data_IF_891622349967
#
_entry.id   IF_891622349967
#
_cell.length_a   1.000
_cell.length_b   1.000
_cell.length_c   1.000
_cell.angle_alpha   90.00
_cell.angle_beta   90.00
_cell.angle_gamma   90.00
#
_symmetry.space_group_name_H-M   'P 1'
#
loop_
_entity.id
_entity.type
_entity.pdbx_description
1 polymer ?
#
# COMPACT_ATOMS: atom_id res chain seq x y z
N UNK A 1 23.38 -52.11 47.70
CA UNK A 1 22.57 -50.74 48.13
C UNK A 1 23.17 -49.60 47.03
N UNK A 2 22.84 -49.87 45.62
CA UNK A 2 23.18 -49.10 44.97
C UNK A 2 22.18 -47.86 44.38
N UNK A 3 22.43 -46.63 45.03
CA UNK A 3 21.86 -45.41 44.43
C UNK A 3 22.09 -44.72 43.20
N UNK A 4 20.94 -44.78 42.10
CA UNK A 4 21.10 -44.22 40.39
C UNK A 4 21.03 -43.31 40.84
N UNK A 5 21.43 -41.77 40.62
CA UNK A 5 21.10 -40.69 40.44
C UNK A 5 21.22 -40.41 39.35
N UNK A 6 20.01 -39.64 39.30
CA UNK A 6 19.64 -39.76 37.29
C UNK A 6 19.51 -38.27 37.41
N UNK A 7 20.77 -37.81 36.53
CA UNK A 7 21.14 -36.12 36.51
C UNK A 7 19.75 -35.78 35.10
N UNK A 8 18.84 -34.73 35.98
CA UNK A 8 17.87 -34.38 34.96
C UNK A 8 18.70 -32.87 34.52
N UNK A 9 19.10 -32.82 33.23
CA UNK A 9 19.51 -32.23 32.29
C UNK A 9 18.18 -31.12 31.85
N UNK A 10 18.09 -29.99 32.50
CA UNK A 10 17.49 -29.22 31.70
C UNK A 10 17.66 -28.15 30.50
N UNK A 11 17.15 -28.37 29.58
CA UNK A 11 17.58 -27.69 28.16
C UNK A 11 17.17 -26.29 28.36
N UNK A 12 18.03 -25.49 28.20
CA UNK A 12 17.16 -24.06 28.36
C UNK A 12 16.76 -23.76 26.93
N UNK A 13 15.42 -23.87 26.59
CA UNK A 13 15.03 -22.93 25.40
C UNK A 13 15.39 -21.19 25.24
N UNK A 14 16.34 -20.93 24.34
CA UNK A 14 16.65 -19.62 24.07
C UNK A 14 15.50 -19.50 23.32
N UNK A 15 14.57 -18.74 23.75
CA UNK A 15 13.00 -17.83 22.76
C UNK A 15 14.07 -16.69 22.13
N UNK A 16 14.34 -16.69 20.69
CA UNK A 16 14.82 -15.74 19.76
C UNK A 16 13.84 -14.76 19.92
N UNK A 17 13.85 -13.74 20.42
CA UNK A 17 12.47 -12.45 20.41
C UNK A 17 12.58 -12.53 18.84
N UNK A 18 12.08 -12.45 17.54
CA UNK A 18 12.33 -12.15 16.63
C UNK A 18 11.77 -10.55 16.69
N UNK A 19 12.22 -9.29 16.54
CA UNK A 19 12.18 -8.12 16.79
C UNK A 19 10.89 -7.92 15.26
N UNK A 20 9.78 -8.07 15.89
CA UNK A 20 8.72 -7.31 14.49
C UNK A 20 9.34 -6.01 14.28
N UNK A 21 9.40 -5.66 13.22
CA UNK A 21 9.67 -4.31 13.04
C UNK A 21 7.81 -3.54 13.35
N UNK A 22 8.10 -2.65 14.15
CA UNK A 22 6.82 -1.47 14.17
C UNK A 22 6.70 -0.15 13.75
N UNK A 23 6.55 -1.29 12.10
CA UNK A 23 5.93 -0.22 11.23
C UNK A 23 4.52 -0.27 11.25
N UNK A 24 3.90 1.05 11.79
CA UNK A 24 2.05 0.69 11.13
C UNK A 24 1.87 1.40 10.11
N UNK A 25 1.03 0.83 9.53
CA UNK A 25 -0.03 0.95 8.05
C UNK A 25 -1.13 1.41 8.32
N UNK A 26 -1.80 2.67 8.44
CA UNK A 26 -3.52 2.20 8.40
C UNK A 26 -4.17 3.04 6.97
N UNK A 27 -4.95 1.95 6.13
CA UNK A 27 -5.78 2.72 5.65
C UNK A 27 -6.66 3.75 5.53
N UNK A 28 -6.72 4.04 4.61
CA UNK A 28 -8.18 5.19 4.98
C UNK A 28 -8.58 5.80 3.37
N UNK A 29 -10.21 5.51 2.86
CA UNK A 29 -10.83 6.13 1.82
C UNK A 29 -11.34 7.20 2.02
N UNK A 30 -11.25 7.99 1.29
CA UNK A 30 -12.18 9.15 1.26
C UNK A 30 -12.77 9.64 0.07
N UNK A 31 -13.88 10.30 -0.50
CA UNK A 31 -14.17 11.24 -1.80
C UNK A 31 -13.77 11.95 -1.59
N UNK A 32 -13.99 12.30 -2.97
CA UNK A 32 -13.21 13.93 -3.15
C UNK A 32 -14.11 14.53 -3.83
N UNK A 33 -14.49 15.77 -3.37
CA UNK A 33 -15.58 16.03 -4.02
C UNK A 33 -15.30 17.89 -3.95
N UNK A 34 -15.73 18.38 -5.19
CA UNK A 34 -15.43 19.91 -5.49
C UNK A 34 -15.95 20.63 -5.14
N UNK A 35 -16.12 21.43 -4.24
CA UNK A 35 -16.81 22.68 -4.13
C UNK A 35 -16.21 23.80 -4.77
N UNK A 36 -17.57 24.61 -4.84
CA UNK A 36 -17.12 26.22 -5.32
C UNK A 36 -18.12 27.03 -4.26
N UNK A 37 -16.91 27.91 -3.71
CA UNK A 37 -17.54 28.87 -2.86
C UNK A 37 -18.07 29.93 -3.08
N UNK A 38 -18.79 30.68 -2.26
CA UNK A 38 -19.81 31.80 -2.86
C UNK A 38 -19.06 32.97 -3.62
N UNK A 39 -17.80 33.55 -3.35
CA UNK A 39 -16.50 34.21 -4.06
C UNK A 39 -15.87 33.44 -5.25
N UNK A 40 -17.13 32.29 -6.09
CA UNK A 40 -16.51 31.34 -7.13
C UNK A 40 -14.91 30.49 -6.83
N UNK A 41 -14.70 31.08 -5.88
CA UNK A 41 -13.31 29.78 -5.84
C UNK A 41 -13.57 28.24 -5.60
N UNK A 42 -12.93 27.74 -6.51
CA UNK A 42 -12.81 26.26 -6.50
C UNK A 42 -11.75 25.30 -5.46
N UNK A 43 -12.69 24.25 -4.52
CA UNK A 43 -11.49 24.23 -3.37
C UNK A 43 -12.24 22.62 -3.82
N UNK A 44 -10.93 21.54 -3.68
CA UNK A 44 -11.40 20.04 -3.36
C UNK A 44 -10.99 19.74 -1.82
N UNK A 45 -12.00 19.30 -1.64
CA UNK A 45 -12.47 18.84 -0.13
C UNK A 45 -12.51 17.13 -0.30
N UNK A 46 -11.88 16.77 0.47
CA UNK A 46 -12.01 15.07 1.07
C UNK A 46 -13.03 14.64 2.01
N UNK A 47 -13.74 13.77 2.23
CA UNK A 47 -14.79 13.46 2.91
C UNK A 47 -14.84 11.73 3.75
N UNK A 48 -14.81 12.01 4.79
CA UNK A 48 -15.09 10.39 4.99
C UNK A 48 -16.42 9.94 4.16
N UNK A 49 -15.69 8.61 3.57
CA UNK A 49 -16.80 8.20 2.76
C UNK A 49 -17.99 6.56 3.60
N UNK A 50 -19.32 7.02 3.96
CA UNK A 50 -20.77 6.81 3.91
C UNK A 50 -21.04 6.36 2.39
N UNK A 51 -21.04 6.78 1.98
CA UNK A 51 -21.82 6.54 0.64
C UNK A 51 -20.72 6.74 -0.74
N UNK A 52 -20.80 5.97 -1.53
CA UNK A 52 -20.59 6.24 -3.04
C UNK A 52 -21.11 5.64 -4.27
N UNK A 53 -21.36 6.28 -5.27
CA UNK A 53 -21.71 6.05 -6.13
C UNK A 53 -21.24 5.97 -7.62
N UNK A 54 -21.74 5.06 -8.46
CA UNK A 54 -20.79 5.12 -9.67
C UNK A 54 -20.58 6.54 -10.47
N UNK A 55 -18.98 6.78 -10.78
CA UNK A 55 -18.97 7.93 -11.69
C UNK A 55 -17.97 8.55 -10.30
N UNK A 56 -18.26 8.76 -8.73
CA UNK A 56 -17.36 9.34 -8.75
C UNK A 56 -15.94 8.77 -8.08
N UNK A 57 -15.14 10.60 -7.66
CA UNK A 57 -13.53 9.72 -7.55
C UNK A 57 -13.84 9.54 -5.81
N UNK A 58 -12.76 8.79 -5.50
CA UNK A 58 -12.23 8.25 -4.16
C UNK A 58 -10.54 8.51 -3.97
N UNK A 59 -10.33 8.61 -3.02
CA UNK A 59 -8.80 8.50 -3.05
C UNK A 59 -9.02 7.48 -1.79
N UNK A 60 -7.39 6.56 -2.05
CA UNK A 60 -6.81 5.65 -1.13
C UNK A 60 -6.10 5.82 -0.76
N UNK A 61 -5.76 6.11 0.61
CA UNK A 61 -4.30 6.64 1.45
C UNK A 61 -4.08 5.28 2.35
N UNK A 62 -2.71 5.59 2.29
CA UNK A 62 -1.93 4.83 3.24
C UNK A 62 -0.79 5.32 3.85
N UNK A 63 -0.93 5.44 5.39
CA UNK A 63 -0.48 6.57 6.25
C UNK A 63 0.56 5.66 7.16
N UNK A 64 1.80 5.73 6.90
CA UNK A 64 2.29 4.83 7.62
C UNK A 64 3.86 5.76 8.41
N UNK A 65 4.01 4.39 9.64
CA UNK A 65 4.95 5.10 10.65
C UNK A 65 6.08 4.63 11.06
N UNK A 66 7.00 4.59 10.87
CA UNK A 66 8.12 3.88 11.86
C UNK A 66 8.31 4.07 13.14
N UNK A 67 7.22 3.28 14.41
CA UNK A 67 7.70 3.48 15.52
C UNK A 67 8.47 2.50 16.06
N UNK A 68 9.17 1.99 15.47
CA UNK A 68 10.71 0.76 15.87
C UNK A 68 11.58 1.95 16.68
N UNK A 69 12.26 1.15 17.40
CA UNK A 69 13.72 2.09 18.34
C UNK A 69 14.59 2.17 16.90
N UNK A 70 14.60 1.91 15.70
CA UNK A 70 15.50 2.43 14.92
C UNK A 70 15.11 2.71 13.40
N UNK A 71 15.67 3.36 12.22
CA UNK A 71 15.45 3.77 11.03
C UNK A 71 14.87 2.31 10.60
N UNK A 72 14.10 2.28 9.41
CA UNK A 72 13.41 1.12 8.75
C UNK A 72 13.87 1.67 7.44
N UNK A 73 14.34 0.50 6.36
CA UNK A 73 15.11 0.72 5.66
C UNK A 73 14.59 -0.10 4.20
N UNK A 74 14.91 0.20 3.04
CA UNK A 74 13.79 -0.62 2.05
C UNK A 74 12.60 -1.01 2.57
N UNK A 75 11.65 0.07 2.77
CA UNK A 75 10.17 -0.02 2.69
C UNK A 75 9.48 0.10 1.64
N UNK A 76 9.06 -0.94 1.77
CA UNK A 76 7.90 -1.72 0.35
C UNK A 76 6.66 -1.63 1.03
N UNK A 77 5.87 -0.84 0.43
CA UNK A 77 4.04 -0.83 0.97
C UNK A 77 3.40 -1.26 -0.35
N UNK A 78 2.66 -2.27 -0.08
CA UNK A 78 1.46 -2.73 -1.50
C UNK A 78 0.11 -2.29 -0.93
N UNK A 79 -0.43 -1.60 -2.00
CA UNK A 79 -1.89 -1.60 -1.59
C UNK A 79 -3.22 -2.35 -2.80
N UNK A 80 -3.91 -2.90 -2.51
CA UNK A 80 -5.03 -3.50 -3.54
C UNK A 80 -5.64 -2.40 -4.10
N UNK A 81 -5.78 -2.38 -5.53
CA UNK A 81 -7.27 -1.73 -6.30
C UNK A 81 -8.00 -2.34 -6.73
N UNK A 82 -9.27 -2.35 -5.95
CA UNK A 82 -10.56 -2.95 -5.69
C UNK A 82 -11.14 -3.29 -7.38
N UNK A 83 -11.54 -4.53 -7.47
CA UNK A 83 -12.39 -4.24 -9.10
C UNK A 83 -13.41 -3.14 -9.22
N UNK A 84 -14.37 -2.64 -8.32
CA UNK A 84 -14.88 -1.47 -7.90
C UNK A 84 -14.75 -0.32 -8.65
N UNK A 85 -13.30 -0.03 -8.72
CA UNK A 85 -13.11 1.36 -9.16
C UNK A 85 -12.21 1.04 -10.21
N UNK A 86 -11.54 1.97 -10.60
CA UNK A 86 -10.81 2.22 -11.72
C UNK A 86 -9.49 3.44 -11.32
N UNK A 87 -8.50 2.94 -11.32
CA UNK A 87 -7.25 3.80 -11.26
C UNK A 87 -6.95 5.23 -12.41
N UNK A 88 -6.84 6.02 -11.36
CA UNK A 88 -6.86 7.52 -12.53
C UNK A 88 -5.15 7.51 -12.45
N UNK A 89 -4.93 7.50 -13.56
CA UNK A 89 -3.78 7.69 -13.95
C UNK A 89 -2.47 8.90 -13.48
N UNK A 90 -1.44 8.68 -12.70
CA UNK A 90 -0.63 9.65 -12.47
C UNK A 90 -1.04 9.87 -11.43
N UNK A 91 -1.85 9.27 -10.52
CA UNK A 91 -2.20 9.76 -9.02
C UNK A 91 -1.22 8.72 -7.86
N UNK A 92 -1.02 8.36 -8.31
CA UNK A 92 0.00 7.30 -7.26
C UNK A 92 1.32 7.71 -7.20
N UNK A 93 1.74 8.63 -7.33
CA UNK A 93 3.03 9.17 -7.94
C UNK A 93 3.69 9.94 -6.53
N UNK A 94 4.40 9.67 -5.67
CA UNK A 94 4.67 10.50 -4.44
C UNK A 94 5.62 10.61 -4.32
N UNK A 95 6.58 11.78 -4.21
CA UNK A 95 7.92 12.53 -3.50
C UNK A 95 8.86 11.35 -2.82
N UNK A 96 9.97 11.22 -3.11
CA UNK A 96 11.16 10.30 -2.41
C UNK A 96 10.73 8.42 -2.79
N UNK A 97 9.22 8.24 -3.50
CA UNK A 97 9.22 6.49 -3.99
C UNK A 97 9.45 6.66 -4.82
N UNK A 98 9.44 5.45 -5.00
CA UNK A 98 9.08 3.93 -6.47
C UNK A 98 7.96 3.68 -6.64
N UNK A 99 7.42 4.29 -7.44
CA UNK A 99 5.87 3.19 -8.06
C UNK A 99 5.90 2.65 -9.22
N UNK A 100 5.32 1.28 -8.54
CA UNK A 100 5.18 -0.26 -9.98
C UNK A 100 3.96 -0.63 -9.73
N UNK A 101 3.14 -0.94 -10.96
CA UNK A 101 2.02 -1.32 -10.88
C UNK A 101 2.13 -3.48 -11.20
N UNK A 102 0.45 -3.59 -10.68
CA UNK A 102 0.64 -5.10 -11.22
C UNK A 102 -0.98 -4.96 -11.42
N UNK A 103 -0.84 -6.40 -12.54
CA UNK A 103 -2.25 -6.45 -12.91
C UNK A 103 -2.84 -8.08 -12.60
N UNK A 104 -1.67 -8.77 -11.95
CA UNK A 104 -2.34 -10.06 -11.98
C UNK A 104 -2.20 -10.77 -10.53
N UNK A 105 -2.87 -9.70 -9.81
CA UNK A 105 -2.67 -10.18 -8.70
C UNK A 105 -1.87 -9.61 -7.46
N UNK A 106 -0.83 -9.13 -7.59
CA UNK A 106 0.34 -8.73 -6.74
C UNK A 106 1.29 -10.11 -7.07
N UNK A 107 1.50 -10.71 -8.06
CA UNK A 107 2.37 -11.32 -8.31
C UNK A 107 3.47 -10.92 -9.11
N UNK A 108 3.31 -9.73 -9.90
CA UNK A 108 4.65 -9.22 -10.90
C UNK A 108 4.17 -7.75 -10.52
N UNK A 109 5.52 -6.89 -10.50
CA UNK A 109 4.94 -5.59 -9.96
C UNK A 109 5.79 -4.96 -11.72
N UNK A 110 5.43 -3.97 -12.30
CA UNK A 110 6.56 -2.97 -13.22
C UNK A 110 6.03 -1.90 -13.48
N UNK A 111 6.85 -0.95 -14.09
CA UNK A 111 6.39 0.45 -14.11
C UNK A 111 5.45 0.32 -14.79
N UNK A 112 4.39 1.57 -15.03
CA UNK A 112 2.98 1.76 -15.36
C UNK A 112 2.72 1.34 -17.26
N UNK A 113 4.34 1.78 -18.20
CA UNK A 113 4.17 1.33 -19.10
C UNK A 113 4.39 0.03 -19.64
N UNK A 114 5.03 -0.79 -18.76
CA UNK A 114 5.38 -1.93 -18.69
C UNK A 114 4.35 -3.21 -18.03
N UNK A 115 3.69 -2.72 -17.48
CA UNK A 115 2.71 -3.60 -17.33
C UNK A 115 1.77 -4.15 -18.57
N UNK A 116 1.97 -5.68 -18.37
CA UNK A 116 1.00 -6.57 -20.03
C UNK A 116 0.14 -7.64 -19.08
N UNK A 117 -0.36 -7.46 -19.82
CA UNK A 117 -1.52 -8.77 -19.82
C UNK A 117 -1.70 -9.30 -21.09
N UNK A 118 -2.03 -10.47 -21.16
CA UNK A 118 -2.78 -11.31 -22.12
C UNK A 118 -4.20 -11.03 -22.12
N UNK A 119 -4.64 -10.90 -23.33
CA UNK A 119 -6.50 -10.82 -24.06
C UNK A 119 -6.73 -12.23 -24.13
N UNK A 120 -7.91 -11.86 -24.55
CA UNK A 120 -8.95 -13.48 -24.59
C UNK A 120 -8.49 -14.03 -25.89
N UNK A 121 -7.84 -13.52 -26.89
CA UNK A 121 -7.40 -13.83 -28.27
C UNK A 121 -5.73 -14.63 -27.49
N UNK A 122 -5.28 -14.17 -26.53
CA UNK A 122 -4.08 -14.56 -26.28
C UNK A 122 -2.75 -13.71 -27.09
N UNK A 123 -3.16 -12.78 -27.08
CA UNK A 123 -2.16 -11.36 -27.41
C UNK A 123 -1.58 -10.46 -25.91
N UNK A 124 -0.55 -10.30 -26.11
CA UNK A 124 0.09 -9.70 -25.32
C UNK A 124 -0.43 -7.95 -25.56
N UNK A 125 -0.91 -7.05 -24.64
CA UNK A 125 -0.82 -5.54 -24.76
C UNK A 125 -0.36 -5.02 -23.31
N UNK A 126 -0.14 -3.76 -23.29
CA UNK A 126 -0.39 -3.27 -22.37
C UNK A 126 -1.50 -3.29 -21.58
N UNK A 127 -1.40 -3.41 -20.41
CA UNK A 127 -2.78 -3.07 -19.22
C UNK A 127 -3.34 -2.19 -19.02
N UNK A 128 -4.69 -1.97 -19.42
CA UNK A 128 -5.74 -0.71 -18.91
C UNK A 128 -5.54 -0.12 -17.55
N UNK A 129 -6.38 0.82 -16.82
CA UNK A 129 -5.93 1.64 -15.84
C UNK A 129 -7.14 0.35 -15.08
N UNK A 130 -8.08 0.42 -15.77
CA UNK A 130 -9.22 -0.80 -15.21
C UNK A 130 -8.45 -2.29 -14.89
N UNK A 131 -7.41 -2.67 -15.41
CA UNK A 131 -6.91 -4.02 -15.56
C UNK A 131 -5.83 -4.02 -14.49
N UNK A 132 -5.35 -3.13 -13.63
CA UNK A 132 -4.85 -2.95 -12.56
C UNK A 132 -5.63 -3.66 -11.46
N UNK A 133 -4.89 -4.61 -10.37
CA UNK A 133 -4.87 -5.03 -9.22
C UNK A 133 -4.28 -4.88 -8.19
N UNK A 134 -3.16 -3.96 -8.17
CA UNK A 134 -2.13 -3.30 -7.33
C UNK A 134 -1.18 -2.30 -7.79
N UNK A 135 -0.34 -1.61 -6.75
CA UNK A 135 -0.10 -0.53 -6.49
C UNK A 135 0.68 -0.77 -5.39
N UNK A 136 2.55 -0.47 -5.93
CA UNK A 136 3.73 -0.72 -4.90
C UNK A 136 4.42 0.59 -4.59
N UNK A 137 4.49 0.61 -3.73
CA UNK A 137 5.56 1.85 -3.28
C UNK A 137 7.15 1.28 -2.91
N UNK A 138 7.93 1.84 -3.00
CA UNK A 138 9.60 1.26 -2.58
C UNK A 138 10.12 3.01 -2.12
N UNK A 139 9.99 3.03 -0.99
CA UNK A 139 10.20 4.31 -0.24
C UNK A 139 11.54 4.54 -0.19
N UNK A 140 12.01 5.89 -1.05
CA UNK A 140 13.76 5.57 -1.17
C UNK A 140 14.23 6.45 0.33
N UNK A 141 15.33 5.81 0.83
CA UNK A 141 16.06 6.13 1.85
C UNK A 141 15.31 5.53 3.37
N UNK A 142 16.10 5.43 4.22
CA UNK A 142 15.73 5.43 5.78
C UNK A 142 14.58 6.12 6.22
N UNK A 143 13.43 5.51 6.72
CA UNK A 143 12.58 5.97 7.52
C UNK A 143 12.93 6.40 8.59
N UNK A 144 13.52 7.42 9.67
CA UNK A 144 13.91 7.01 10.50
C UNK A 144 12.85 7.06 12.17
N UNK A 145 13.22 6.70 12.94
CA UNK A 145 11.98 6.79 14.20
C UNK A 145 11.35 7.76 14.16
N UNK A 146 9.93 7.26 14.39
CA UNK A 146 9.01 8.59 14.44
C UNK A 146 8.59 8.99 13.21
N UNK A 147 9.22 8.87 12.05
CA UNK A 147 8.84 9.34 11.03
C UNK A 147 8.18 8.34 10.02
N UNK A 148 7.25 9.12 8.97
CA UNK A 148 6.46 8.42 8.05
C UNK A 148 6.13 9.27 6.83
N UNK A 149 4.69 9.03 6.17
CA UNK A 149 4.61 9.17 5.22
C UNK A 149 3.32 8.82 4.75
N UNK A 150 2.63 9.45 3.72
CA UNK A 150 1.21 9.43 3.32
C UNK A 150 1.39 8.87 1.75
N UNK A 151 0.78 7.83 1.52
CA UNK A 151 0.86 6.90 0.23
C UNK A 151 -0.68 7.32 -0.17
N UNK A 152 -0.50 7.35 -1.38
CA UNK A 152 -2.13 7.37 -2.05
C UNK A 152 -2.46 7.37 -3.09
N UNK A 153 -3.68 7.13 -3.61
CA UNK A 153 -3.83 7.39 -5.45
C UNK A 153 -5.49 7.78 -5.33
N UNK A 154 -5.70 8.29 -6.63
CA UNK A 154 -7.24 8.42 -6.98
C UNK A 154 -7.66 7.23 -7.78
N UNK A 155 -9.18 6.99 -7.78
CA UNK A 155 -10.02 5.97 -8.48
C UNK A 155 -11.19 6.49 -8.49
N UNK A 156 -11.63 6.25 -9.63
CA UNK A 156 -13.25 6.44 -10.02
C UNK A 156 -13.43 5.36 -10.20
N UNK A 157 -14.96 4.90 -9.17
CA UNK A 157 -15.60 4.10 -8.87
C UNK A 157 -16.81 3.62 -10.46
N UNK A 158 -16.97 2.66 -10.42
CA UNK A 158 -17.51 1.83 -11.73
C UNK A 158 -19.01 2.01 -11.49
#
# INVERSE_FOLDING_TARGET
>A
MRYFITLVSLAALSVSAVNAQALTAKQTVEKETTVVSADGAVATVRETVEKIVPGERVVYSLDFNNNDAAPANDIVLTMPIPPEVKYIEGTAEVPQTRVSFSADGGESFSTRQSVMIMDGDGNIRAAGADELTHIRWSVSGPVNVGEGGILSFSATVR
#
